data_IF_669930833809
#
_entry.id   IF_669930833809
#
_cell.length_a   1.000
_cell.length_b   1.000
_cell.length_c   1.000
_cell.angle_alpha   90.00
_cell.angle_beta   90.00
_cell.angle_gamma   90.00
#
_symmetry.space_group_name_H-M   'P 1'
#
loop_
_entity.id
_entity.type
_entity.pdbx_description
1 polymer ?
#
# COMPACT_ATOMS: atom_id res chain seq x y z
N UNK A 1 8.39 -6.50 31.81
CA UNK A 1 7.84 -5.50 31.01
C UNK A 1 8.52 -5.11 30.10
N UNK A 2 10.13 -4.32 30.47
CA UNK A 2 10.87 -4.11 29.45
C UNK A 2 11.00 -4.99 28.35
N UNK A 3 10.84 -6.73 28.50
CA UNK A 3 11.27 -7.65 27.86
C UNK A 3 9.87 -7.92 27.22
N UNK A 4 8.81 -7.55 27.75
CA UNK A 4 7.75 -7.78 26.90
C UNK A 4 7.60 -6.71 25.64
N UNK A 5 8.28 -5.24 25.56
CA UNK A 5 7.95 -4.76 24.72
C UNK A 5 9.43 -4.92 23.73
N UNK A 6 10.40 -5.66 24.10
CA UNK A 6 11.32 -5.66 23.55
C UNK A 6 11.23 -7.15 22.39
N UNK A 7 10.86 -7.73 22.66
CA UNK A 7 9.65 -8.91 22.05
C UNK A 7 8.76 -8.32 21.03
N UNK A 8 7.94 -7.69 21.61
CA UNK A 8 7.14 -7.23 20.80
C UNK A 8 7.73 -6.38 19.45
N UNK A 9 8.62 -5.52 20.24
CA UNK A 9 9.20 -4.72 19.17
C UNK A 9 10.06 -5.63 18.11
N UNK A 10 11.11 -6.47 18.40
CA UNK A 10 11.38 -7.72 17.54
C UNK A 10 10.55 -8.48 16.29
N UNK A 11 8.61 -8.36 16.82
CA UNK A 11 8.41 -9.02 16.25
C UNK A 11 7.14 -8.08 15.25
N UNK A 12 7.53 -6.77 15.20
CA UNK A 12 7.40 -5.81 14.71
C UNK A 12 7.83 -5.59 13.50
N UNK A 13 8.21 -5.42 11.87
CA UNK A 13 8.71 -5.01 11.21
C UNK A 13 7.87 -4.10 10.75
N UNK A 14 8.64 -2.97 10.61
CA UNK A 14 8.62 -1.43 9.94
C UNK A 14 9.33 -1.97 8.67
N UNK A 15 8.48 -1.67 7.24
CA UNK A 15 8.71 -1.34 6.08
C UNK A 15 8.65 -0.17 5.50
N UNK A 16 9.62 0.65 5.38
CA UNK A 16 9.47 2.28 4.79
C UNK A 16 10.33 1.48 3.79
N UNK A 17 9.12 1.23 2.65
CA UNK A 17 9.28 1.12 1.30
C UNK A 17 9.26 1.81 0.52
N UNK A 18 10.53 1.47 -0.68
CA UNK A 18 11.11 2.07 -1.91
C UNK A 18 10.15 1.68 -2.47
N UNK A 19 8.79 0.34 -2.42
CA UNK A 19 8.62 0.20 -2.84
C UNK A 19 8.38 -0.78 -3.91
N UNK A 20 9.63 -2.17 -3.80
CA UNK A 20 10.05 -3.17 -4.42
C UNK A 20 10.48 -4.38 -3.26
N UNK A 21 9.41 -5.30 -4.12
CA UNK A 21 9.82 -6.90 -3.30
C UNK A 21 9.13 -6.84 -2.35
N UNK A 22 7.59 -5.84 -2.01
CA UNK A 22 7.34 -5.85 -1.14
C UNK A 22 6.10 -7.57 -0.20
N UNK A 23 6.26 -8.04 -1.42
CA UNK A 23 5.85 -9.61 -1.17
C UNK A 23 6.71 -10.28 -0.69
N UNK A 24 7.93 -10.45 -1.59
CA UNK A 24 9.27 -11.16 -0.50
C UNK A 24 9.33 -10.82 0.66
N UNK A 25 9.52 -9.34 0.92
CA UNK A 25 9.77 -9.41 2.28
C UNK A 25 9.05 -9.55 3.04
N UNK A 26 7.55 -9.41 2.80
CA UNK A 26 6.21 -10.03 3.78
C UNK A 26 5.99 -11.19 4.17
N UNK A 27 6.83 -12.06 2.82
CA UNK A 27 6.88 -13.42 3.32
C UNK A 27 8.02 -13.96 3.83
N UNK A 28 9.51 -13.32 3.71
CA UNK A 28 9.85 -13.53 4.35
C UNK A 28 10.07 -13.35 5.90
N UNK A 29 9.66 -12.03 6.50
CA UNK A 29 9.23 -11.57 7.76
C UNK A 29 8.04 -13.25 8.39
N UNK A 30 6.71 -13.31 7.47
CA UNK A 30 6.29 -14.70 7.95
C UNK A 30 6.95 -15.27 8.58
N UNK A 31 7.56 -16.18 7.59
CA UNK A 31 8.63 -16.91 7.48
C UNK A 31 9.36 -17.33 8.93
N UNK A 32 9.86 -15.98 9.38
CA UNK A 32 10.99 -15.90 10.84
C UNK A 32 9.80 -15.58 11.82
N UNK A 33 8.59 -15.74 11.56
CA UNK A 33 7.54 -15.45 12.75
C UNK A 33 7.53 -14.42 13.15
N UNK A 34 7.59 -13.26 12.23
CA UNK A 34 6.99 -11.81 12.85
C UNK A 34 4.86 -11.95 13.23
N UNK A 35 4.59 -11.46 13.25
CA UNK A 35 2.88 -10.97 13.47
C UNK A 35 2.66 -10.00 13.21
N UNK A 36 3.33 -8.54 13.01
CA UNK A 36 3.06 -7.15 12.68
C UNK A 36 4.21 -6.44 11.79
N UNK A 37 3.27 -5.93 11.27
CA UNK A 37 3.90 -5.16 10.36
C UNK A 37 3.58 -3.91 9.37
N UNK A 38 4.30 -2.88 9.67
CA UNK A 38 3.71 -1.68 8.84
C UNK A 38 4.58 -0.86 7.76
N UNK A 39 3.83 -0.89 6.97
CA UNK A 39 4.47 -0.53 5.39
C UNK A 39 4.18 0.96 4.63
N UNK A 40 4.95 1.51 4.77
CA UNK A 40 4.52 3.02 4.84
C UNK A 40 5.54 3.42 3.23
N UNK A 41 4.41 3.46 2.07
CA UNK A 41 4.40 3.49 1.02
C UNK A 41 3.76 4.80 0.13
N UNK A 42 4.33 5.29 -1.10
CA UNK A 42 3.90 6.46 -1.54
C UNK A 42 2.90 5.87 -2.74
N UNK A 43 1.83 7.31 -2.89
CA UNK A 43 0.63 6.55 -3.33
C UNK A 43 0.53 6.01 -4.89
N UNK A 44 1.71 6.24 -5.79
CA UNK A 44 2.04 5.61 -7.04
C UNK A 44 2.34 4.13 -6.43
N UNK A 45 2.89 3.63 -5.65
CA UNK A 45 3.33 2.15 -5.42
C UNK A 45 2.02 1.57 -4.30
N UNK A 46 1.31 2.59 -3.24
CA UNK A 46 0.41 1.81 -3.45
C UNK A 46 -0.77 1.68 -4.42
N UNK A 47 -0.87 2.15 -5.22
CA UNK A 47 -1.93 1.77 -6.02
C UNK A 47 -1.75 0.70 -6.73
N UNK A 48 0.10 0.41 -7.37
CA UNK A 48 0.33 -0.74 -7.42
C UNK A 48 -0.22 -2.05 -6.81
N UNK A 49 0.21 -2.08 -5.63
CA UNK A 49 -0.36 -2.98 -4.49
C UNK A 49 -1.84 -3.22 -4.58
N UNK A 50 -2.62 -1.91 -4.38
CA UNK A 50 -3.76 -2.17 -4.52
C UNK A 50 -4.01 -3.12 -5.39
N UNK A 51 -4.02 -2.80 -6.43
CA UNK A 51 -4.22 -3.56 -8.11
C UNK A 51 -3.89 -5.13 -7.70
N UNK A 52 -3.47 -5.32 -6.95
CA UNK A 52 -2.59 -6.92 -6.92
C UNK A 52 -1.35 -7.45 -6.47
N UNK A 53 -0.86 -6.41 -7.46
CA UNK A 53 0.54 -6.45 -7.68
C UNK A 53 1.67 -6.26 -5.86
N UNK A 54 1.92 -7.53 -6.10
CA UNK A 54 2.66 -7.78 -4.86
C UNK A 54 4.48 -7.07 -4.95
N UNK A 55 4.77 -7.17 -6.21
CA UNK A 55 6.09 -6.22 -6.81
C UNK A 55 6.01 -5.24 -7.38
N UNK A 56 6.01 -4.10 -6.43
CA UNK A 56 6.13 -3.24 -7.08
C UNK A 56 7.24 -2.25 -7.98
N UNK A 57 7.95 -3.62 -8.01
CA UNK A 57 9.33 -3.02 -8.22
C UNK A 57 8.74 -2.70 -10.57
N UNK A 58 9.44 -1.63 -10.81
CA UNK A 58 9.57 -1.69 -12.21
C UNK A 58 8.97 -0.88 -13.04
N UNK A 59 9.51 -0.26 -13.83
CA UNK A 59 8.79 0.24 -15.20
C UNK A 59 7.89 -0.60 -16.35
N UNK A 60 7.75 -1.74 -15.62
CA UNK A 60 6.86 -2.52 -16.12
C UNK A 60 5.35 -2.52 -15.78
N UNK A 61 5.15 -2.13 -14.43
CA UNK A 61 3.84 -1.85 -14.33
C UNK A 61 3.48 -0.32 -14.24
N UNK A 62 3.07 -0.03 -14.69
CA UNK A 62 2.33 1.24 -15.31
C UNK A 62 1.10 1.45 -14.36
N UNK A 63 0.77 2.66 -13.87
CA UNK A 63 -0.68 3.14 -13.16
C UNK A 63 -1.81 2.73 -14.24
N UNK A 64 -2.15 1.89 -13.30
CA UNK A 64 -3.73 1.50 -14.07
C UNK A 64 -4.76 2.50 -13.66
N UNK A 65 -5.28 3.55 -14.29
CA UNK A 65 -6.56 3.99 -14.80
C UNK A 65 -7.35 3.49 -14.56
N UNK A 66 -7.63 2.39 -15.36
CA UNK A 66 -9.13 1.23 -15.09
C UNK A 66 -9.52 0.64 -13.68
N UNK A 67 -8.45 0.63 -12.81
CA UNK A 67 -8.37 0.11 -12.02
C UNK A 67 -8.72 1.43 -10.68
N UNK A 68 -7.89 2.39 -11.44
CA UNK A 68 -8.42 3.76 -10.11
C UNK A 68 -10.27 4.18 -10.59
N UNK A 69 -10.38 4.40 -11.90
CA UNK A 69 -12.05 4.80 -12.25
C UNK A 69 -12.45 3.63 -11.62
N UNK A 70 -12.55 2.41 -11.77
CA UNK A 70 -13.58 1.31 -11.00
C UNK A 70 -13.68 1.53 -9.48
N UNK A 71 -12.32 1.80 -8.54
CA UNK A 71 -12.40 2.36 -7.59
C UNK A 71 -13.30 3.28 -7.19
N UNK A 72 -13.14 4.39 -7.89
CA UNK A 72 -13.58 5.76 -7.83
C UNK A 72 -15.00 5.28 -7.77
N UNK A 73 -15.35 5.02 -8.91
CA UNK A 73 -17.34 4.60 -9.32
C UNK A 73 -17.65 3.53 -8.16
N UNK A 74 -17.19 2.36 -7.62
CA UNK A 74 -17.06 2.15 -6.66
C UNK A 74 -18.00 2.62 -5.12
N UNK A 75 -17.02 3.92 -4.94
CA UNK A 75 -17.16 4.61 -3.97
C UNK A 75 -18.04 5.98 -4.41
N UNK A 76 -18.50 5.83 -5.74
CA UNK A 76 -19.82 6.66 -5.94
C UNK A 76 -18.71 8.47 -6.17
N UNK A 77 -17.67 8.29 -6.29
CA UNK A 77 -16.82 9.22 -6.53
C UNK A 77 -16.72 9.49 -7.83
N UNK A 78 -16.43 10.56 -8.60
CA UNK A 78 -16.62 10.86 -10.38
C UNK A 78 -15.06 11.02 -10.82
N UNK A 79 -15.11 9.91 -11.72
CA UNK A 79 -13.59 9.42 -12.27
C UNK A 79 -13.33 10.21 -13.34
N UNK A 80 -13.85 11.24 -13.37
CA UNK A 80 -13.42 11.76 -14.53
C UNK A 80 -12.16 12.57 -14.64
N UNK A 81 -11.64 13.11 -13.08
CA UNK A 81 -10.70 13.86 -13.10
C UNK A 81 -9.07 12.98 -13.42
N UNK A 82 -9.32 11.68 -13.22
CA UNK A 82 -8.54 10.59 -13.48
C UNK A 82 -8.08 10.37 -14.86
N UNK A 83 -8.80 10.74 -15.44
CA UNK A 83 -8.45 10.73 -16.95
C UNK A 83 -7.16 11.58 -17.05
N UNK A 84 -7.02 12.41 -16.75
CA UNK A 84 -6.50 13.99 -16.90
C UNK A 84 -4.81 14.06 -16.46
N UNK A 85 -4.84 13.05 -15.17
CA UNK A 85 -3.50 12.86 -14.54
C UNK A 85 -2.36 11.90 -15.33
N UNK A 86 -1.27 12.26 -15.18
CA UNK A 86 -0.47 11.62 -15.49
C UNK A 86 0.84 10.74 -14.85
N UNK A 87 0.77 11.58 -13.27
CA UNK A 87 1.56 10.66 -12.14
C UNK A 87 0.41 10.73 -11.16
N UNK A 88 0.70 9.37 -10.39
CA UNK A 88 -0.26 9.04 -9.36
C UNK A 88 -0.22 10.14 -8.14
N UNK A 89 0.51 10.88 -8.23
CA UNK A 89 0.58 11.71 -6.87
C UNK A 89 -0.18 12.80 -7.16
N UNK A 90 -0.71 13.35 -8.41
CA UNK A 90 -1.84 13.95 -8.50
C UNK A 90 -3.12 13.79 -8.00
N UNK A 91 -3.07 12.49 -7.65
CA UNK A 91 -4.49 11.94 -6.78
C UNK A 91 -4.67 12.50 -5.46
N UNK A 92 -3.66 12.97 -5.10
CA UNK A 92 -4.00 13.69 -3.72
C UNK A 92 -4.69 14.95 -3.71
N UNK A 93 -4.41 15.72 -5.22
CA UNK A 93 -5.28 16.91 -5.21
C UNK A 93 -6.67 16.51 -5.69
N UNK A 94 -6.90 15.89 -6.37
CA UNK A 94 -8.30 15.39 -7.31
C UNK A 94 -9.10 14.22 -6.15
N UNK A 95 -8.32 13.29 -5.49
CA UNK A 95 -9.71 12.56 -4.92
C UNK A 95 -10.08 12.80 -2.99
N UNK A 96 -11.13 12.60 -2.67
CA UNK A 96 -11.15 12.65 -1.63
C UNK A 96 -10.90 11.35 -0.68
N UNK A 97 -10.54 11.63 0.75
CA UNK A 97 -10.25 11.01 1.61
C UNK A 97 -10.69 9.61 1.27
N UNK A 98 -11.86 9.51 1.23
CA UNK A 98 -12.30 7.99 1.12
C UNK A 98 -11.65 7.55 0.20
N UNK A 99 -11.39 7.83 -0.65
CA UNK A 99 -10.44 7.04 -2.03
C UNK A 99 -9.47 6.59 -1.17
N UNK A 100 -8.52 7.33 -0.59
CA UNK A 100 -7.10 6.88 -0.24
C UNK A 100 -7.62 5.28 1.03
N UNK A 101 -8.29 5.78 1.75
CA UNK A 101 -8.95 4.45 2.38
C UNK A 101 -9.27 2.81 1.91
N UNK A 102 -9.96 3.42 0.62
CA UNK A 102 -9.87 2.77 -0.05
C UNK A 102 -8.85 1.52 -0.67
N UNK A 103 -7.90 2.63 -1.08
CA UNK A 103 -6.92 2.39 -1.82
C UNK A 103 -6.06 1.34 -0.29
N UNK A 104 -6.00 2.36 1.06
CA UNK A 104 -5.48 1.29 2.07
C UNK A 104 -6.00 0.13 2.00
N UNK A 105 -7.13 -0.39 2.50
CA UNK A 105 -7.76 -1.60 2.56
C UNK A 105 -7.49 -2.47 1.25
N UNK A 106 -7.13 -1.88 -0.27
CA UNK A 106 -7.22 -2.95 -1.10
C UNK A 106 -5.90 -3.44 -1.12
N UNK A 107 -4.89 -2.54 -0.78
CA UNK A 107 -3.26 -2.67 -0.27
C UNK A 107 -3.54 -3.86 1.23
N UNK A 108 -3.93 -3.69 1.82
CA UNK A 108 -3.71 -4.36 2.88
C UNK A 108 -4.30 -5.90 2.36
N UNK A 109 -5.51 -5.60 1.79
CA UNK A 109 -5.99 -7.13 1.24
C UNK A 109 -4.66 -8.21 0.49
N UNK A 110 -3.72 -7.29 -0.28
CA UNK A 110 -3.39 -8.23 -1.01
C UNK A 110 -1.80 -8.13 -0.72
N UNK A 111 -1.36 -7.81 0.56
CA UNK A 111 -0.57 -7.88 1.60
C UNK A 111 -0.92 -9.12 2.10
N UNK A 112 -1.94 -9.08 2.78
CA UNK A 112 -2.42 -10.29 3.58
C UNK A 112 -2.64 -11.48 3.00
N UNK A 113 -2.24 -12.55 1.52
CA UNK A 113 -2.14 -13.14 0.58
C UNK A 113 -0.97 -13.46 1.15
N UNK A 114 0.28 -13.12 1.44
CA UNK A 114 1.53 -12.79 2.05
C UNK A 114 1.91 -12.98 3.42
N UNK A 115 1.15 -12.87 4.30
CA UNK A 115 1.83 -12.45 5.59
C UNK A 115 -0.05 -12.92 6.21
N UNK A 116 -0.30 -13.98 5.83
CA UNK A 116 -1.04 -14.68 6.80
C UNK A 116 -1.45 -14.57 8.18
N UNK A 117 -2.68 -14.14 9.06
CA UNK A 117 -2.66 -14.72 10.30
C UNK A 117 -1.81 -13.31 11.27
N UNK A 118 -1.49 -12.42 10.24
CA UNK A 118 -0.62 -10.80 10.78
C UNK A 118 -1.55 -10.02 11.05
N UNK A 119 -1.02 -9.33 11.30
CA UNK A 119 -1.57 -7.41 11.28
C UNK A 119 -0.61 -6.77 10.63
N UNK A 120 -1.32 -6.05 9.57
CA UNK A 120 -0.23 -5.13 8.71
C UNK A 120 -1.12 -3.97 8.61
N UNK A 121 -0.74 -2.96 9.16
CA UNK A 121 -0.82 -1.55 9.16
C UNK A 121 -0.41 -0.79 7.57
N UNK A 122 -1.07 -0.19 7.05
CA UNK A 122 -0.41 0.53 5.75
C UNK A 122 -0.53 2.18 5.61
N UNK A 123 0.54 2.49 5.41
CA UNK A 123 0.61 4.09 5.55
C UNK A 123 0.93 4.54 4.64
N UNK A 124 -0.22 5.57 4.20
CA UNK A 124 0.35 6.15 2.79
C UNK A 124 0.94 7.49 3.04
N UNK A 125 1.65 7.78 2.54
CA UNK A 125 3.01 9.02 2.17
C UNK A 125 2.61 10.04 1.24
N UNK A 126 2.57 10.96 1.85
CA UNK A 126 1.99 12.13 0.40
C UNK A 126 3.80 12.39 -0.11
N UNK A 127 4.03 12.07 -1.10
CA UNK A 127 5.30 12.52 -1.67
C UNK A 127 5.30 14.52 -1.87
N UNK A 128 4.54 15.22 -1.74
CA UNK A 128 4.79 16.83 -2.00
C UNK A 128 5.06 17.63 -1.21
N UNK A 129 5.83 16.82 -0.04
CA UNK A 129 6.84 17.18 1.27
C UNK A 129 8.09 17.56 0.88
N UNK A 130 8.50 16.89 -0.03
CA UNK A 130 9.68 17.30 -0.59
C UNK A 130 10.16 18.61 -1.15
#
# INVERSE_FOLDING_TARGET
MKSERALKKEKDIRCVHYGNFIGEALKAAHAIGFRHATLAIMIGKAVKLAAGNLDTHSHKVVMDKDFLISTARSLNIDPSPILGITMARELWDIMPERFFERIKSLCHESCMTVFPQGEIKIRLICDTLL
#
